data_IF_736276502972
#
_entry.id   IF_736276502972
#
_cell.length_a   1.000
_cell.length_b   1.000
_cell.length_c   1.000
_cell.angle_alpha   90.00
_cell.angle_beta   90.00
_cell.angle_gamma   90.00
#
_symmetry.space_group_name_H-M   'P 1'
#
loop_
_entity.id
_entity.type
_entity.pdbx_description
1 polymer ?
#
# COMPACT_ATOMS: atom_id res chain seq x y z
N UNK A 1 -2.08 40.74 -28.82
CA UNK A 1 -1.05 40.56 -27.65
C UNK A 1 -1.57 40.19 -26.40
N UNK A 2 -0.83 39.43 -25.75
CA UNK A 2 -0.94 39.50 -24.30
C UNK A 2 -1.27 40.90 -23.59
N UNK A 3 -2.24 40.95 -22.37
CA UNK A 3 -2.86 42.11 -22.13
C UNK A 3 -2.21 41.37 -20.16
N UNK A 4 -1.28 41.98 -19.32
CA UNK A 4 -0.55 41.82 -18.11
C UNK A 4 -1.44 43.04 -17.20
N UNK A 5 -1.56 42.63 -16.05
CA UNK A 5 -2.21 43.51 -15.45
C UNK A 5 -1.80 43.19 -13.98
N UNK A 6 -1.51 43.61 -13.18
CA UNK A 6 -0.79 43.87 -11.17
C UNK A 6 -1.67 44.80 -10.77
N UNK A 7 -2.08 44.21 -9.55
CA UNK A 7 -2.75 44.77 -8.38
C UNK A 7 -2.44 44.50 -7.26
N UNK A 8 -1.85 45.78 -6.52
CA UNK A 8 -2.10 45.24 -5.03
C UNK A 8 -2.67 46.29 -4.44
N UNK A 9 -3.28 45.25 -3.32
CA UNK A 9 -4.13 45.67 -2.21
C UNK A 9 -3.89 45.53 -1.12
N UNK A 10 -3.35 47.40 -0.47
CA UNK A 10 -2.45 46.89 0.81
C UNK A 10 -3.08 47.07 1.87
N UNK A 11 -5.08 47.20 2.03
CA UNK A 11 -5.80 46.57 3.05
C UNK A 11 -5.80 45.22 3.19
N UNK A 12 -5.66 44.47 2.15
CA UNK A 12 -5.48 42.99 2.24
C UNK A 12 -4.28 42.43 2.35
N UNK A 13 -3.23 42.91 2.23
CA UNK A 13 -1.64 42.60 2.31
C UNK A 13 -1.46 41.53 0.74
N UNK A 14 -2.35 41.61 -0.22
CA UNK A 14 -3.10 40.68 -1.49
C UNK A 14 -2.29 41.85 -2.68
N UNK A 15 -1.37 40.61 -3.45
CA UNK A 15 -0.85 40.84 -4.47
C UNK A 15 -1.45 39.72 -5.53
N UNK A 16 -1.74 40.09 -6.63
CA UNK A 16 -2.94 39.90 -7.75
C UNK A 16 -1.62 40.16 -9.45
N UNK A 17 -1.26 38.90 -9.83
CA UNK A 17 -1.12 38.85 -11.05
C UNK A 17 -1.77 38.48 -12.17
N UNK A 18 -2.38 39.38 -13.36
CA UNK A 18 -3.11 38.20 -14.16
C UNK A 18 -2.43 38.85 -15.48
N UNK A 19 -2.35 37.40 -16.49
CA UNK A 19 -1.96 37.48 -17.80
C UNK A 19 -3.06 37.02 -18.78
N UNK A 20 -3.41 37.71 -19.81
CA UNK A 20 -4.50 36.92 -20.55
C UNK A 20 -4.35 37.30 -21.89
N UNK A 21 -5.15 36.43 -22.91
CA UNK A 21 -4.53 36.12 -24.27
C UNK A 21 -6.01 35.20 -24.83
N UNK A 22 -6.42 36.17 -25.33
CA UNK A 22 -7.93 35.88 -26.10
C UNK A 22 -6.95 35.15 -27.99
N UNK A 23 -7.48 34.19 -28.71
CA UNK A 23 -7.56 34.05 -29.85
C UNK A 23 -8.68 33.89 -30.33
N UNK A 24 -9.75 33.91 -31.19
CA UNK A 24 -11.07 33.96 -31.79
C UNK A 24 -11.90 33.21 -30.82
N UNK A 25 -11.82 31.89 -30.90
CA UNK A 25 -13.08 31.39 -29.83
C UNK A 25 -12.36 30.87 -28.40
N UNK A 26 -11.12 31.19 -28.13
CA UNK A 26 -10.32 30.51 -27.45
C UNK A 26 -9.49 31.88 -26.49
N UNK A 27 -9.72 31.78 -24.92
CA UNK A 27 -9.20 32.27 -24.08
C UNK A 27 -8.20 31.72 -23.46
N UNK A 28 -7.18 32.39 -22.92
CA UNK A 28 -6.07 31.63 -21.62
C UNK A 28 -5.64 33.10 -20.29
N UNK A 29 -5.99 32.25 -19.48
CA UNK A 29 -5.87 33.53 -18.28
C UNK A 29 -4.98 32.22 -16.98
N UNK A 30 -3.67 33.61 -16.75
CA UNK A 30 -2.97 32.66 -15.83
C UNK A 30 -3.12 33.99 -14.53
N UNK A 31 -3.24 33.87 -13.05
CA UNK A 31 -3.33 34.25 -12.57
C UNK A 31 -2.79 34.05 -11.09
N UNK A 32 -1.83 34.69 -10.90
CA UNK A 32 -0.90 34.62 -9.21
C UNK A 32 -1.31 35.32 -8.57
N UNK A 33 -1.85 34.73 -7.16
CA UNK A 33 -2.32 35.08 -6.03
C UNK A 33 -0.96 35.47 -4.84
N UNK A 34 -0.72 36.32 -4.03
CA UNK A 34 0.28 36.23 -2.95
C UNK A 34 -0.71 36.86 -1.91
N UNK A 35 -0.94 36.26 -0.66
CA UNK A 35 -1.65 37.20 0.30
C UNK A 35 -1.17 36.51 1.98
N UNK A 36 -0.90 37.68 2.38
CA UNK A 36 -0.29 37.65 3.92
C UNK A 36 -1.17 38.42 4.55
N UNK A 37 -2.20 37.43 5.50
CA UNK A 37 -3.57 38.16 6.42
C UNK A 37 -3.24 37.33 7.64
N UNK A 38 -3.34 38.39 8.82
CA UNK A 38 -3.99 38.03 10.39
C UNK A 38 -5.54 37.50 10.43
N UNK A 39 -5.24 36.76 11.13
CA UNK A 39 -6.74 36.10 10.84
C UNK A 39 -7.27 36.88 12.07
N UNK A 40 -8.72 36.26 12.72
CA UNK A 40 -8.78 36.85 14.05
C UNK A 40 -8.64 36.08 15.44
N UNK A 41 -7.81 35.34 15.45
CA UNK A 41 -7.43 34.46 16.34
C UNK A 41 -5.89 35.73 16.73
N UNK A 42 -5.34 36.30 15.39
CA UNK A 42 -4.00 36.76 15.73
C UNK A 42 -3.20 36.14 15.00
N UNK A 43 -3.25 34.94 14.28
CA UNK A 43 -2.20 33.52 13.49
C UNK A 43 -2.20 33.87 12.18
N UNK A 44 -0.91 33.78 11.82
CA UNK A 44 -0.66 34.75 10.48
C UNK A 44 -0.62 33.73 9.35
N UNK A 45 -1.83 34.08 8.50
CA UNK A 45 -1.53 32.79 7.37
C UNK A 45 -0.85 33.46 6.04
N UNK A 46 -0.17 32.64 5.17
CA UNK A 46 0.21 32.80 4.18
C UNK A 46 -0.13 32.48 3.07
N UNK A 47 -0.52 32.74 1.79
CA UNK A 47 -0.84 31.91 1.24
C UNK A 47 -0.19 32.64 -0.40
N UNK A 48 0.09 31.16 -1.63
CA UNK A 48 0.59 31.24 -2.82
C UNK A 48 -0.59 30.50 -3.63
N UNK A 49 -0.82 31.48 -4.83
CA UNK A 49 -1.85 30.76 -5.78
C UNK A 49 -1.44 30.80 -7.16
N UNK A 50 -1.11 29.72 -7.80
CA UNK A 50 -1.15 29.92 -9.31
C UNK A 50 -2.50 29.33 -10.11
N UNK A 51 -2.95 29.81 -10.61
CA UNK A 51 -4.40 29.83 -11.50
C UNK A 51 -4.03 29.28 -12.84
N UNK A 52 -4.07 28.64 -13.76
CA UNK A 52 -4.40 28.65 -15.01
C UNK A 52 -5.39 28.16 -15.53
N UNK A 53 -5.97 29.16 -16.77
CA UNK A 53 -7.95 29.12 -16.90
C UNK A 53 -7.92 28.61 -18.73
N UNK A 54 -7.57 28.22 -19.33
CA UNK A 54 -8.34 28.07 -20.68
C UNK A 54 -9.87 27.68 -20.93
N UNK A 55 -10.37 28.65 -21.59
CA UNK A 55 -11.74 28.74 -22.32
C UNK A 55 -11.42 28.03 -23.60
N UNK A 56 -12.09 26.90 -24.10
CA UNK A 56 -12.21 26.30 -25.42
C UNK A 56 -13.90 26.47 -26.21
N UNK A 57 -14.52 26.84 -26.55
CA UNK A 57 -15.44 26.43 -27.57
C UNK A 57 -16.60 27.01 -25.86
N UNK A 58 -16.23 28.06 -25.37
CA UNK A 58 -17.51 28.08 -24.10
C UNK A 58 -17.02 27.31 -22.99
N UNK A 59 -16.42 26.68 -22.93
CA UNK A 59 -16.17 25.69 -21.44
C UNK A 59 -14.98 25.68 -21.04
N UNK A 60 -14.37 26.16 -19.96
CA UNK A 60 -13.06 26.57 -19.27
C UNK A 60 -12.49 25.06 -18.62
N UNK A 61 -11.90 25.38 -18.55
CA UNK A 61 -10.90 24.56 -18.27
C UNK A 61 -9.71 25.32 -17.12
N UNK A 62 -9.71 24.68 -15.90
CA UNK A 62 -9.00 25.23 -14.82
C UNK A 62 -7.93 24.50 -14.22
N UNK A 63 -6.49 25.20 -14.57
CA UNK A 63 -5.63 23.90 -13.72
C UNK A 63 -5.05 24.82 -12.19
N UNK A 64 -4.31 24.37 -11.28
CA UNK A 64 -3.98 25.37 -10.27
C UNK A 64 -3.38 24.56 -9.15
N UNK A 65 -2.13 25.43 -8.70
CA UNK A 65 -1.48 24.84 -7.33
C UNK A 65 -1.73 26.32 -6.38
N UNK A 66 -1.97 25.83 -4.75
CA UNK A 66 -2.22 26.90 -4.13
C UNK A 66 -1.06 26.00 -2.80
N UNK A 67 -0.25 26.99 -2.47
CA UNK A 67 0.43 26.40 -1.30
C UNK A 67 -0.05 27.81 -0.08
N UNK A 68 0.22 27.16 0.93
CA UNK A 68 -0.39 27.59 2.50
C UNK A 68 0.21 27.11 3.49
N UNK A 69 0.49 28.55 4.34
CA UNK A 69 0.52 28.26 6.11
C UNK A 69 -0.47 28.64 6.73
N UNK A 70 -1.15 28.11 7.27
CA UNK A 70 -2.18 28.15 8.84
C UNK A 70 -1.74 27.64 9.86
N UNK A 71 -2.23 28.32 10.92
CA UNK A 71 -2.00 27.69 12.44
C UNK A 71 -3.60 27.17 12.12
N UNK A 72 -3.85 25.70 12.97
CA UNK A 72 -4.68 25.05 13.11
C UNK A 72 -4.67 24.29 14.70
N UNK A 73 -5.37 24.99 15.33
CA UNK A 73 -5.05 24.49 16.74
C UNK A 73 -4.10 24.75 17.53
N UNK A 74 -3.04 25.68 16.99
CA UNK A 74 -2.02 26.17 17.45
C UNK A 74 -0.93 25.70 17.00
N UNK A 75 -0.95 24.95 16.07
CA UNK A 75 -0.22 24.20 15.15
C UNK A 75 0.26 25.00 13.93
N UNK A 76 1.52 25.01 13.38
CA UNK A 76 1.37 25.85 11.92
C UNK A 76 1.47 24.42 10.75
N UNK A 77 0.76 24.33 9.99
CA UNK A 77 0.29 23.41 9.10
C UNK A 77 0.82 24.24 7.69
N UNK A 78 1.52 23.22 7.00
CA UNK A 78 1.61 23.70 5.42
C UNK A 78 1.36 22.76 4.43
N UNK A 79 0.28 23.43 3.71
CA UNK A 79 -0.39 22.96 2.91
C UNK A 79 0.24 22.91 0.73
N UNK A 80 0.02 22.14 0.57
CA UNK A 80 -0.28 22.14 -1.21
C UNK A 80 -1.46 21.73 -1.57
N UNK A 81 -1.90 22.32 -2.26
CA UNK A 81 -3.79 22.38 -3.05
C UNK A 81 -3.28 22.16 -4.66
N UNK A 82 -3.76 21.01 -5.02
CA UNK A 82 -3.59 20.74 -6.71
C UNK A 82 -4.84 20.87 -7.42
N UNK A 83 -5.19 21.26 -8.00
CA UNK A 83 -6.34 21.15 -9.07
C UNK A 83 -6.12 21.05 -10.47
N UNK A 84 -6.08 19.68 -10.54
CA UNK A 84 -5.90 19.35 -12.21
C UNK A 84 -6.55 17.79 -12.23
N UNK A 85 -6.69 18.10 -13.61
CA UNK A 85 -7.42 16.46 -14.03
C UNK A 85 -6.22 15.58 -13.88
N UNK A 86 -4.84 16.10 -14.48
CA UNK A 86 -3.48 15.03 -14.36
C UNK A 86 -2.72 15.79 -13.45
N UNK A 87 -2.42 15.29 -12.56
CA UNK A 87 -0.87 15.86 -11.82
C UNK A 87 0.10 14.41 -12.44
N UNK A 88 1.18 15.13 -12.75
CA UNK A 88 2.75 14.05 -13.25
C UNK A 88 3.78 14.76 -12.30
N UNK A 89 4.84 13.54 -11.52
CA UNK A 89 5.92 13.49 -11.55
C UNK A 89 6.86 13.49 -12.43
N UNK A 90 8.01 14.25 -13.22
CA UNK A 90 8.35 13.72 -14.48
C UNK A 90 9.96 13.90 -14.00
N UNK A 91 10.83 12.79 -14.16
CA UNK A 91 12.50 13.46 -13.84
C UNK A 91 12.68 13.57 -15.77
N UNK A 92 13.18 15.03 -15.42
CA UNK A 92 13.89 15.06 -17.26
C UNK A 92 15.28 14.46 -17.31
N UNK A 93 15.77 13.94 -16.45
CA UNK A 93 17.10 13.61 -16.86
C UNK A 93 17.48 12.87 -17.87
N UNK A 94 17.00 11.89 -18.85
CA UNK A 94 17.58 10.65 -19.31
C UNK A 94 16.61 10.77 -20.80
N UNK A 95 16.00 11.61 -20.92
CA UNK A 95 14.92 11.31 -21.97
C UNK A 95 13.59 10.55 -21.86
N UNK A 96 13.97 9.60 -21.11
CA UNK A 96 12.58 8.39 -20.39
C UNK A 96 11.74 9.61 -19.70
N UNK A 97 10.33 9.57 -20.45
CA UNK A 97 9.34 10.18 -20.34
C UNK A 97 8.37 9.61 -18.92
N UNK A 98 8.61 8.66 -18.51
CA UNK A 98 7.88 7.75 -17.71
C UNK A 98 7.95 8.35 -16.31
N UNK A 99 6.78 9.00 -15.64
CA UNK A 99 6.39 9.61 -14.75
C UNK A 99 6.61 9.22 -13.39
N UNK A 100 7.45 9.35 -12.51
CA UNK A 100 7.59 8.60 -11.34
C UNK A 100 6.39 8.44 -10.61
N UNK A 101 5.05 9.65 -10.74
CA UNK A 101 3.81 8.86 -10.71
C UNK A 101 2.76 9.47 -11.52
N UNK A 102 1.69 9.27 -11.46
CA UNK A 102 0.71 9.94 -12.44
C UNK A 102 -0.68 9.38 -11.38
N UNK A 103 -1.32 11.27 -10.94
CA UNK A 103 -2.51 10.67 -10.35
C UNK A 103 -3.91 11.22 -11.05
N UNK A 104 -4.47 10.69 -11.66
CA UNK A 104 -5.90 11.07 -12.74
C UNK A 104 -7.01 9.99 -12.54
N UNK A 105 -7.66 11.01 -12.53
CA UNK A 105 -9.24 10.63 -11.90
C UNK A 105 -9.02 10.29 -10.42
N UNK A 106 -9.55 8.68 -10.18
CA UNK A 106 -9.34 8.24 -8.69
C UNK A 106 -8.36 7.03 -8.54
N UNK A 107 -7.52 7.52 -9.31
CA UNK A 107 -6.02 6.48 -9.82
C UNK A 107 -4.82 6.91 -9.09
N UNK A 108 -4.25 6.33 -9.02
CA UNK A 108 -2.28 6.70 -8.72
C UNK A 108 -1.74 5.59 -8.97
N UNK A 109 -1.03 5.95 -10.42
CA UNK A 109 -0.30 4.90 -11.37
C UNK A 109 1.33 5.22 -10.70
N UNK A 110 1.75 4.58 -10.13
CA UNK A 110 4.11 4.40 -9.69
C UNK A 110 4.43 3.20 -10.03
N UNK A 111 5.53 3.59 -11.03
CA UNK A 111 6.21 2.02 -11.68
C UNK A 111 6.89 1.26 -10.09
N UNK A 112 7.75 1.93 -9.19
CA UNK A 112 8.05 1.66 -7.86
C UNK A 112 7.84 2.03 -6.76
N UNK A 113 7.14 1.11 -5.58
CA UNK A 113 7.01 2.46 -4.91
C UNK A 113 7.76 1.89 -3.81
N UNK A 114 8.66 2.48 -2.11
CA UNK A 114 9.11 1.81 -0.67
C UNK A 114 8.41 2.47 0.01
N UNK A 115 7.95 1.70 0.95
CA UNK A 115 6.85 2.02 1.95
C UNK A 115 7.45 1.33 3.44
N UNK A 116 7.52 2.63 4.20
CA UNK A 116 7.89 1.80 5.46
C UNK A 116 6.18 1.19 6.03
N UNK A 117 5.52 1.77 5.99
CA UNK A 117 4.17 1.39 6.41
C UNK A 117 2.80 1.07 5.08
N UNK A 118 1.90 0.72 4.95
CA UNK A 118 1.07 0.39 3.97
C UNK A 118 -0.74 0.14 4.75
N UNK A 119 -1.49 1.14 5.42
CA UNK A 119 -2.65 1.32 5.08
C UNK A 119 -3.69 1.38 4.34
N UNK A 120 -4.61 0.04 4.12
CA UNK A 120 -5.33 -0.16 3.15
C UNK A 120 -6.28 -0.76 3.32
N UNK A 121 -7.59 -0.45 3.11
CA UNK A 121 -9.17 -1.13 3.12
C UNK A 121 -9.08 -2.91 2.45
N UNK A 122 -8.46 -2.83 1.30
CA UNK A 122 -8.14 -3.43 0.54
C UNK A 122 -7.02 -3.72 -0.46
N UNK A 123 -6.69 -4.74 -0.78
CA UNK A 123 -4.98 -4.73 -1.61
C UNK A 123 -5.61 -6.00 -2.72
N UNK A 124 -5.77 -5.83 -3.83
CA UNK A 124 -5.51 -6.72 -4.93
C UNK A 124 -5.03 -6.79 -6.05
N UNK A 125 -4.56 -7.84 -6.58
CA UNK A 125 -3.02 -7.93 -7.54
C UNK A 125 -4.25 -7.68 -8.81
N UNK A 126 -3.78 -7.82 -9.87
CA UNK A 126 -4.42 -6.66 -11.14
C UNK A 126 -4.65 -8.56 -12.26
N UNK A 127 -4.78 -9.51 -12.09
CA UNK A 127 -5.28 -10.37 -12.22
C UNK A 127 -6.70 -11.18 -12.32
N UNK A 128 -7.22 -11.33 -13.32
CA UNK A 128 -8.69 -11.86 -12.86
C UNK A 128 -8.76 -13.39 -13.17
N UNK A 129 -8.87 -14.29 -11.95
CA UNK A 129 -9.17 -14.21 -10.62
C UNK A 129 -7.89 -13.38 -10.32
N UNK A 130 -7.97 -12.51 -9.14
CA UNK A 130 -6.34 -12.22 -9.00
C UNK A 130 -5.93 -13.33 -8.06
N UNK A 131 -4.23 -13.08 -8.16
CA UNK A 131 -3.63 -13.57 -8.01
C UNK A 131 -3.11 -13.71 -6.38
N UNK A 132 -3.50 -12.36 -6.12
CA UNK A 132 -3.12 -12.43 -4.08
C UNK A 132 -4.27 -11.12 -4.07
N UNK A 133 -4.77 -11.17 -2.83
CA UNK A 133 -6.12 -10.96 -2.31
C UNK A 133 -6.14 -10.42 -0.74
N UNK A 134 -5.90 -9.32 -0.05
CA UNK A 134 -6.56 -8.84 1.43
C UNK A 134 -7.85 -8.28 0.98
N UNK A 135 -9.00 -8.58 1.31
CA UNK A 135 -10.18 -7.89 1.94
C UNK A 135 -10.33 -7.19 3.02
N UNK A 136 -11.86 -6.69 3.20
CA UNK A 136 -12.22 -5.53 4.50
C UNK A 136 -12.00 -6.46 5.35
N UNK A 137 -12.61 -7.72 5.51
CA UNK A 137 -12.96 -8.53 6.55
C UNK A 137 -11.46 -9.65 7.05
N UNK A 138 -10.76 -9.28 6.16
CA UNK A 138 -9.39 -9.95 6.63
C UNK A 138 -8.59 -11.13 5.87
N UNK A 139 -9.72 -11.47 4.74
CA UNK A 139 -9.42 -12.92 3.92
C UNK A 139 -8.08 -12.68 3.06
N UNK A 140 -7.61 -13.28 3.41
CA UNK A 140 -6.36 -13.85 2.35
C UNK A 140 -6.54 -14.74 1.26
N UNK A 141 -6.18 -14.23 0.38
CA UNK A 141 -6.15 -15.28 -0.86
C UNK A 141 -4.87 -15.20 -1.64
N UNK A 142 -3.90 -16.33 -2.22
CA UNK A 142 -2.96 -16.07 -2.17
C UNK A 142 -2.90 -17.62 -3.05
N UNK A 143 -2.55 -18.10 -4.75
CA UNK A 143 -2.67 -18.76 -5.28
C UNK A 143 -1.26 -19.23 -5.55
N UNK A 144 -0.37 -19.16 -5.87
CA UNK A 144 0.79 -19.59 -5.97
C UNK A 144 1.54 -18.73 -4.80
N UNK A 145 1.52 -19.36 -3.23
CA UNK A 145 2.45 -18.45 -2.02
C UNK A 145 3.49 -19.13 -2.04
N UNK A 146 4.71 -19.17 -1.92
CA UNK A 146 6.15 -19.42 -1.59
C UNK A 146 5.94 -19.06 -0.24
N UNK A 147 5.75 -19.52 0.84
CA UNK A 147 6.18 -19.35 2.37
C UNK A 147 7.30 -19.90 2.85
N UNK A 148 8.06 -19.40 3.24
CA UNK A 148 9.53 -20.21 3.35
C UNK A 148 9.80 -19.99 5.37
N UNK A 149 8.85 -19.08 5.76
CA UNK A 149 8.78 -18.86 6.82
C UNK A 149 7.61 -20.27 7.72
N UNK A 150 7.62 -19.17 9.14
CA UNK A 150 6.35 -19.96 10.00
C UNK A 150 5.00 -19.23 9.88
N UNK A 151 4.03 -20.66 9.83
CA UNK A 151 2.85 -20.40 9.47
C UNK A 151 1.97 -20.90 10.87
N UNK A 152 1.57 -20.00 11.76
CA UNK A 152 0.62 -20.17 12.65
C UNK A 152 -0.84 -20.65 12.66
N UNK A 153 -1.97 -21.23 12.81
CA UNK A 153 -3.25 -21.10 12.69
C UNK A 153 -3.61 -22.39 13.54
N UNK A 154 -4.84 -21.69 13.75
CA UNK A 154 -5.84 -22.41 14.98
C UNK A 154 -6.76 -23.30 14.08
N UNK A 155 -7.08 -23.28 12.70
CA UNK A 155 -7.69 -24.28 12.24
C UNK A 155 -7.15 -23.89 10.53
N UNK A 156 -8.20 -24.70 10.30
CA UNK A 156 -7.74 -24.58 8.65
C UNK A 156 -8.34 -26.57 7.66
N UNK A 157 -8.00 -26.14 6.60
CA UNK A 157 -7.91 -27.29 5.50
C UNK A 157 -6.87 -27.19 4.66
N UNK A 158 -6.50 -28.56 4.62
CA UNK A 158 -5.39 -28.66 3.48
C UNK A 158 -5.74 -29.80 2.57
N UNK A 159 -5.48 -29.48 1.03
CA UNK A 159 -5.55 -30.40 0.00
C UNK A 159 -4.62 -30.71 -0.89
N UNK A 160 -4.61 -31.83 -0.86
CA UNK A 160 -3.42 -31.85 -1.83
C UNK A 160 -1.80 -31.74 -1.28
N UNK A 161 -1.86 -31.78 -0.15
CA UNK A 161 -1.00 -31.50 0.24
C UNK A 161 0.72 -32.50 0.54
N UNK A 162 1.98 -32.18 -0.13
CA UNK A 162 2.78 -33.05 0.16
C UNK A 162 3.63 -32.09 1.48
N UNK A 163 4.33 -33.24 2.28
CA UNK A 163 5.72 -32.93 3.53
C UNK A 163 6.65 -33.60 3.21
N UNK A 164 7.08 -33.35 2.30
CA UNK A 164 8.55 -33.32 1.76
C UNK A 164 9.61 -33.97 3.13
N UNK A 165 9.65 -33.49 4.21
CA UNK A 165 10.62 -34.20 5.13
C UNK A 165 9.86 -34.29 6.72
N UNK A 166 9.87 -34.08 7.86
CA UNK A 166 9.45 -34.48 8.44
C UNK A 166 8.03 -33.70 9.21
N UNK A 167 7.13 -34.40 10.05
CA UNK A 167 6.07 -33.72 10.24
C UNK A 167 5.95 -33.94 11.98
N UNK A 168 5.59 -33.07 12.92
CA UNK A 168 5.55 -33.70 13.82
C UNK A 168 3.87 -33.32 14.61
N UNK A 169 2.92 -34.32 14.52
CA UNK A 169 1.51 -34.41 14.99
C UNK A 169 1.64 -34.32 16.96
N UNK A 170 1.07 -33.56 17.45
CA UNK A 170 1.38 -33.51 18.85
C UNK A 170 0.06 -34.00 19.17
N UNK A 171 -1.01 -34.00 18.24
CA UNK A 171 -2.35 -34.09 18.37
C UNK A 171 -3.14 -35.11 17.81
N UNK A 172 -4.16 -35.91 17.51
CA UNK A 172 -4.70 -36.66 17.17
C UNK A 172 -4.74 -36.81 15.42
N UNK A 173 -4.17 -37.34 15.19
CA UNK A 173 -4.31 -37.73 13.49
C UNK A 173 -5.21 -39.03 13.01
N UNK A 174 -6.39 -38.67 12.34
CA UNK A 174 -7.25 -39.24 11.77
C UNK A 174 -6.91 -39.18 10.52
N UNK A 175 -6.90 -40.57 9.88
CA UNK A 175 -6.84 -40.84 8.49
C UNK A 175 -8.13 -42.36 8.29
N UNK A 176 -8.28 -42.11 6.97
CA UNK A 176 -9.50 -43.40 6.05
C UNK A 176 -8.38 -44.43 6.10
N UNK A 177 -7.05 -43.81 4.98
CA UNK A 177 -6.23 -44.42 4.26
C UNK A 177 -4.91 -44.32 4.91
N UNK A 178 -3.80 -44.86 5.14
CA UNK A 178 -2.19 -44.84 4.88
C UNK A 178 -1.86 -46.02 4.40
N UNK A 179 -1.05 -45.00 3.48
CA UNK A 179 -0.44 -46.33 2.79
C UNK A 179 1.00 -45.85 2.34
N UNK A 180 1.90 -47.33 2.86
CA UNK A 180 3.38 -47.08 3.63
C UNK A 180 4.08 -47.93 4.88
N UNK A 181 5.14 -47.52 5.14
CA UNK A 181 5.74 -47.77 6.21
C UNK A 181 5.35 -47.13 7.40
N UNK A 182 4.39 -47.55 9.04
CA UNK A 182 4.45 -46.62 9.63
C UNK A 182 5.19 -46.61 10.39
N UNK A 183 6.00 -47.55 10.98
CA UNK A 183 6.34 -47.79 11.80
C UNK A 183 7.86 -48.58 11.74
N UNK A 184 8.83 -47.88 11.80
CA UNK A 184 10.17 -48.77 11.60
C UNK A 184 11.06 -49.04 13.03
N UNK A 185 10.81 -50.27 12.99
CA UNK A 185 11.47 -50.88 14.50
C UNK A 185 12.94 -51.59 13.88
N UNK A 186 13.47 -50.92 15.29
CA UNK A 186 14.68 -52.10 15.73
C UNK A 186 15.15 -52.51 16.19
N UNK A 187 15.35 -53.96 15.85
CA UNK A 187 15.55 -55.28 16.92
C UNK A 187 17.07 -54.92 17.78
N UNK A 188 16.94 -54.78 19.26
CA UNK A 188 17.72 -54.90 20.27
C UNK A 188 17.90 -56.22 21.05
N UNK A 189 19.07 -56.44 20.78
CA UNK A 189 19.34 -58.21 21.09
C UNK A 189 19.61 -57.80 22.81
N UNK A 190 18.61 -58.56 23.28
CA UNK A 190 19.14 -58.60 24.48
C UNK A 190 19.92 -59.61 25.09
N UNK A 191 20.81 -59.17 25.75
CA UNK A 191 22.13 -60.22 26.37
C UNK A 191 21.01 -61.19 27.67
N UNK A 192 22.13 -62.41 26.98
CA UNK A 192 21.76 -63.44 27.77
C UNK A 192 21.35 -63.35 29.37
N UNK A 193 20.42 -63.07 29.95
CA UNK A 193 20.10 -62.79 31.54
C UNK A 193 20.03 -64.64 31.75
N UNK A 194 21.26 -65.63 31.81
CA UNK A 194 20.81 -66.77 32.44
C UNK A 194 21.86 -67.03 33.78
N UNK A 195 22.22 -65.78 34.34
CA UNK A 195 22.89 -65.59 35.11
C UNK A 195 22.59 -64.99 36.65
N UNK A 196 20.91 -64.11 36.58
CA UNK A 196 20.81 -63.51 37.73
C UNK A 196 19.31 -64.05 37.60
N UNK A 197 18.73 -64.62 38.66
CA UNK A 197 17.10 -64.46 38.53
C UNK A 197 16.58 -64.09 39.39
N UNK A 198 16.88 -63.02 39.00
CA UNK A 198 15.58 -61.37 38.51
C UNK A 198 15.01 -61.03 37.35
N UNK A 199 13.67 -61.15 37.01
CA UNK A 199 12.49 -60.89 36.73
C UNK A 199 12.80 -59.41 36.26
N UNK A 200 13.86 -58.45 35.02
CA UNK A 200 13.78 -57.37 35.15
C UNK A 200 13.03 -56.69 33.82
N UNK A 201 11.45 -57.05 34.20
CA UNK A 201 10.70 -56.42 33.09
C UNK A 201 11.04 -54.97 31.89
N UNK A 202 11.32 -55.14 30.87
CA UNK A 202 11.84 -54.19 30.00
C UNK A 202 11.04 -52.86 30.02
N UNK A 203 11.70 -51.59 30.28
CA UNK A 203 11.32 -50.20 30.61
C UNK A 203 10.22 -49.62 29.30
N UNK A 204 9.24 -49.77 29.08
CA UNK A 204 8.50 -48.89 28.07
C UNK A 204 8.66 -49.80 26.51
N UNK A 205 7.74 -50.34 25.54
CA UNK A 205 7.34 -50.57 24.35
C UNK A 205 6.08 -49.96 23.96
N UNK A 206 5.89 -48.96 23.78
CA UNK A 206 5.12 -48.21 22.72
C UNK A 206 5.02 -48.75 21.04
N UNK A 207 4.57 -49.95 20.72
CA UNK A 207 4.46 -50.50 19.33
C UNK A 207 2.53 -50.57 19.25
N UNK A 208 2.28 -49.90 18.05
CA UNK A 208 1.52 -49.94 17.38
C UNK A 208 -0.06 -50.39 17.67
N UNK A 209 -1.00 -49.75 17.54
CA UNK A 209 -2.34 -49.61 17.84
C UNK A 209 -2.92 -50.85 16.96
N UNK A 210 -4.37 -50.53 17.52
CA UNK A 210 -5.44 -51.27 16.89
C UNK A 210 -6.78 -50.32 16.54
#
# INVERSE_FOLDING_TARGET
>A
MAEMQTTITETRNEITQTVSKTLEDQSATIQQIQRVQKDTNDDLAALYMLKVQKTKNGIPYVAGIGAGIEDTDGQPLSNILLLADRIAMINPEDGNTTPLFVAQGNQLFMNDVFLKRLFAVSITSSGNPPTFSLTPEGRLTARNADISGHISANSGTLNNVVIAENCTIKGTLRAENIIGDVVKTHNVSLPDLRAAGEHRHATERTVTVH
#
